data_IF_792894125947
#
_entry.id   IF_792894125947
#
_cell.length_a   1.000
_cell.length_b   1.000
_cell.length_c   1.000
_cell.angle_alpha   90.00
_cell.angle_beta   90.00
_cell.angle_gamma   90.00
#
_symmetry.space_group_name_H-M   'P 1'
#
loop_
_entity.id
_entity.type
_entity.pdbx_description
1 polymer ?
#
# COMPACT_ATOMS: atom_id res chain seq x y z
N UNK A 1 0.89 0.32 20.44
CA UNK A 1 1.77 0.90 19.49
C UNK A 1 2.88 2.37 19.69
N UNK A 2 1.64 3.06 19.40
CA UNK A 2 2.56 4.85 19.06
C UNK A 2 3.39 4.81 20.77
N UNK A 3 2.85 4.39 21.59
CA UNK A 3 3.97 4.67 23.46
C UNK A 3 5.07 3.95 23.23
N UNK A 4 4.75 3.31 22.90
CA UNK A 4 6.40 2.35 22.50
C UNK A 4 7.91 2.89 21.79
N UNK A 5 6.89 3.46 20.15
CA UNK A 5 7.78 4.05 18.97
C UNK A 5 7.63 5.14 19.06
N UNK A 6 6.77 5.74 20.05
CA UNK A 6 6.59 7.41 20.20
C UNK A 6 7.64 8.41 19.69
N UNK A 7 9.22 8.20 20.48
CA UNK A 7 10.36 8.84 20.06
C UNK A 7 10.72 8.69 18.22
N UNK A 8 11.10 7.60 17.91
CA UNK A 8 11.45 7.41 16.70
C UNK A 8 10.07 7.82 15.77
N UNK A 9 9.13 7.76 16.01
CA UNK A 9 7.40 7.95 14.88
C UNK A 9 7.89 9.50 14.87
N UNK A 10 8.09 10.22 16.16
CA UNK A 10 8.12 11.66 15.95
C UNK A 10 8.99 12.30 15.30
N UNK A 11 10.33 11.52 15.89
CA UNK A 11 11.52 11.93 15.06
C UNK A 11 11.30 12.25 13.30
N UNK A 12 10.94 10.96 12.82
CA UNK A 12 10.62 10.89 11.07
C UNK A 12 9.52 11.71 11.37
N UNK A 13 8.42 12.26 11.61
CA UNK A 13 7.48 12.90 11.06
C UNK A 13 7.72 14.21 11.44
N UNK A 14 8.28 14.65 12.14
CA UNK A 14 8.97 16.02 12.21
C UNK A 14 10.18 16.35 11.04
N UNK A 15 10.57 15.69 10.76
CA UNK A 15 11.81 15.34 9.56
C UNK A 15 11.02 15.74 8.49
N UNK A 16 10.19 14.92 8.10
CA UNK A 16 9.29 14.78 7.04
C UNK A 16 8.91 16.41 6.59
N UNK A 17 8.03 16.59 7.88
CA UNK A 17 7.17 18.28 7.52
C UNK A 17 8.24 19.10 7.87
N UNK A 18 9.17 19.39 8.07
CA UNK A 18 9.74 19.92 7.55
C UNK A 18 10.91 20.22 6.61
N UNK A 19 10.61 19.02 5.94
CA UNK A 19 11.41 18.56 4.08
C UNK A 19 10.29 19.12 3.30
N UNK A 20 9.07 19.66 3.44
CA UNK A 20 8.01 19.09 2.38
C UNK A 20 7.75 18.35 1.53
N UNK A 21 8.36 17.05 1.83
CA UNK A 21 8.27 16.11 0.73
C UNK A 21 7.42 15.15 1.14
N UNK A 22 5.68 15.85 0.86
CA UNK A 22 4.86 14.85 1.17
C UNK A 22 4.31 14.26 0.31
N UNK A 23 4.67 14.16 -0.92
CA UNK A 23 3.88 13.19 -2.30
C UNK A 23 5.26 12.22 -2.64
N UNK A 24 5.66 11.55 -2.77
CA UNK A 24 6.28 10.57 -3.04
C UNK A 24 8.13 10.84 -2.97
N UNK A 25 8.13 11.40 -1.37
CA UNK A 25 9.48 11.28 -1.20
C UNK A 25 10.29 10.57 -0.84
N UNK A 26 11.58 11.17 -0.49
CA UNK A 26 12.60 9.57 -0.22
C UNK A 26 12.48 8.88 0.91
N UNK A 27 11.22 8.82 1.63
CA UNK A 27 11.04 7.90 2.93
C UNK A 27 9.63 7.06 2.01
N UNK A 28 9.27 7.23 1.29
CA UNK A 28 8.63 6.59 0.48
C UNK A 28 9.10 5.99 -0.71
N UNK A 29 10.02 5.87 -1.07
CA UNK A 29 11.05 5.12 -2.00
C UNK A 29 11.93 4.45 -0.96
N UNK A 30 12.34 4.65 -0.20
CA UNK A 30 13.05 3.62 0.94
C UNK A 30 12.24 2.59 1.15
N UNK A 31 11.05 3.10 1.92
CA UNK A 31 9.93 2.19 2.55
C UNK A 31 9.71 1.26 0.75
N UNK A 32 9.16 1.79 -0.08
CA UNK A 32 8.92 0.49 -1.22
C UNK A 32 10.29 -0.36 -1.81
N UNK A 33 11.56 -0.19 -1.33
CA UNK A 33 12.67 -0.95 -1.57
C UNK A 33 12.66 -1.69 -0.15
N UNK A 34 12.61 -1.29 0.68
CA UNK A 34 12.42 -2.11 2.16
C UNK A 34 11.84 -3.14 2.32
N UNK A 35 10.53 -2.72 1.54
CA UNK A 35 9.52 -3.61 1.68
C UNK A 35 9.05 -5.04 0.61
N UNK A 36 9.97 -4.23 -0.41
CA UNK A 36 10.09 -5.40 -1.22
C UNK A 36 11.43 -6.34 -0.93
N UNK A 37 12.54 -5.52 -0.04
CA UNK A 37 13.30 -6.70 0.60
C UNK A 37 12.67 -7.96 1.09
N UNK A 38 12.04 -7.08 2.51
CA UNK A 38 11.57 -7.94 3.37
C UNK A 38 10.43 -9.04 2.71
N UNK A 39 9.56 -8.81 2.19
CA UNK A 39 8.85 -9.51 1.26
C UNK A 39 9.33 -10.69 0.36
N UNK A 40 10.80 -10.35 -0.09
CA UNK A 40 11.59 -11.13 -1.08
C UNK A 40 10.69 -11.14 -2.57
N UNK A 41 10.02 -10.00 -3.40
CA UNK A 41 9.75 -9.45 -4.25
C UNK A 41 10.24 -8.83 -4.96
N UNK A 42 10.92 -8.02 -6.14
CA UNK A 42 11.49 -7.30 -7.34
C UNK A 42 11.18 -6.38 -7.17
N UNK A 43 9.98 -5.92 -7.23
CA UNK A 43 9.27 -4.32 -6.91
C UNK A 43 8.33 -4.19 -6.01
N UNK A 44 8.30 -2.85 -5.17
CA UNK A 44 7.06 -2.68 -4.55
C UNK A 44 6.84 -1.27 -4.80
N UNK A 45 5.42 -1.24 -4.72
CA UNK A 45 4.61 0.69 -5.24
C UNK A 45 3.84 0.67 -3.66
N UNK A 46 4.09 1.68 -3.66
CA UNK A 46 2.89 2.62 -2.49
C UNK A 46 2.11 3.09 -3.30
N UNK A 47 0.75 3.12 -2.78
CA UNK A 47 -0.77 3.48 -3.03
C UNK A 47 -1.12 4.24 -1.90
N UNK A 48 -1.88 4.87 -1.79
CA UNK A 48 -2.35 5.84 -0.69
C UNK A 48 -3.68 4.90 0.15
N UNK A 49 -4.39 3.51 -0.09
CA UNK A 49 -4.89 3.02 0.65
C UNK A 49 -4.79 1.35 0.06
N UNK A 50 -5.39 0.77 0.67
CA UNK A 50 -5.32 -1.08 0.74
C UNK A 50 -6.32 -1.06 -0.14
N UNK A 51 -7.70 -0.02 -0.33
CA UNK A 51 -8.58 0.05 -1.41
C UNK A 51 -8.17 -0.52 -2.24
N UNK A 52 -6.94 0.69 -3.02
CA UNK A 52 -6.93 1.00 -4.06
C UNK A 52 -5.50 0.18 -4.09
N UNK A 53 -4.91 -0.26 -3.92
CA UNK A 53 -3.79 -1.54 -3.60
C UNK A 53 -4.62 -2.38 -4.40
N UNK A 54 -5.84 -3.01 -4.05
CA UNK A 54 -6.36 -4.30 -4.45
C UNK A 54 -6.82 -3.82 -5.94
N UNK A 55 -7.07 -2.39 -6.01
CA UNK A 55 -7.96 -2.70 -7.49
C UNK A 55 -6.52 -1.93 -8.60
N UNK A 56 -5.87 -1.30 -8.03
CA UNK A 56 -5.04 -1.06 -9.04
C UNK A 56 -4.06 -2.84 -9.40
N UNK A 57 -4.13 -3.66 -8.50
CA UNK A 57 -3.40 -4.93 -8.65
C UNK A 57 -4.45 -5.78 -9.59
N UNK A 58 -5.31 -5.63 -9.53
CA UNK A 58 -6.65 -6.46 -10.54
C UNK A 58 -6.36 -6.13 -11.58
N UNK A 59 -6.23 -4.86 -11.64
CA UNK A 59 -6.17 -3.86 -13.30
C UNK A 59 -4.71 -3.84 -13.91
N UNK A 60 -3.71 -4.12 -13.03
CA UNK A 60 -2.65 -4.58 -13.62
C UNK A 60 -2.32 -6.41 -14.03
N UNK A 61 -2.99 -6.85 -13.58
CA UNK A 61 -3.50 -8.64 -13.79
C UNK A 61 -4.34 -8.46 -15.67
N UNK A 62 -4.98 -7.41 -15.32
CA UNK A 62 -5.70 -7.13 -16.81
C UNK A 62 -7.27 -7.36 -16.49
N UNK A 63 -7.47 -7.72 -14.90
CA UNK A 63 -9.10 -9.10 -14.79
C UNK A 63 -10.14 -7.60 -15.12
N UNK A 64 -10.63 -7.99 -15.58
CA UNK A 64 -12.33 -7.16 -16.29
C UNK A 64 -13.44 -7.95 -16.43
N UNK A 65 -14.83 -7.50 -17.01
CA UNK A 65 -15.70 -8.16 -17.28
C UNK A 65 -15.54 -9.20 -17.95
N UNK A 66 -16.20 -10.43 -17.62
CA UNK A 66 -16.49 -11.99 -17.97
C UNK A 66 -15.55 -12.96 -17.13
N UNK A 67 -14.24 -12.43 -16.29
CA UNK A 67 -13.18 -12.70 -15.37
C UNK A 67 -13.96 -13.33 -13.94
N UNK A 68 -13.86 -14.43 -13.92
CA UNK A 68 -13.88 -14.68 -11.96
C UNK A 68 -12.76 -14.58 -11.43
N UNK A 69 -13.02 -14.47 -9.92
CA UNK A 69 -11.87 -14.39 -9.09
C UNK A 69 -12.63 -14.52 -7.71
N UNK A 70 -11.96 -15.48 -7.20
CA UNK A 70 -11.66 -16.60 -6.02
C UNK A 70 -11.16 -15.57 -5.00
N UNK A 71 -12.19 -15.36 -3.84
CA UNK A 71 -11.57 -14.84 -2.52
C UNK A 71 -12.62 -15.55 -1.27
N UNK A 72 -11.57 -15.02 -0.56
CA UNK A 72 -12.51 -15.40 0.89
C UNK A 72 -13.46 -14.34 1.52
N UNK A 73 -14.69 -14.77 2.11
CA UNK A 73 -15.66 -14.44 2.62
C UNK A 73 -14.99 -13.44 4.23
N UNK A 74 -13.94 -14.40 4.50
CA UNK A 74 -13.67 -13.95 5.89
C UNK A 74 -12.47 -12.68 5.86
N UNK A 75 -13.04 -11.10 5.53
CA UNK A 75 -12.14 -10.44 4.46
C UNK A 75 -12.91 -8.76 5.18
N UNK A 76 -12.25 -7.96 4.96
CA UNK A 76 -12.97 -6.49 4.70
C UNK A 76 -14.01 -6.69 3.32
N UNK A 77 -14.55 -5.67 3.19
CA UNK A 77 -15.71 -5.47 2.04
C UNK A 77 -14.73 -4.69 0.90
N UNK A 78 -13.88 -4.26 1.08
CA UNK A 78 -12.91 -3.71 -0.24
C UNK A 78 -12.57 -5.06 -1.08
N UNK A 79 -12.69 -6.28 -0.49
CA UNK A 79 -11.78 -7.07 -1.47
C UNK A 79 -12.67 -7.54 -2.26
N UNK A 80 -14.16 -7.64 -1.92
CA UNK A 80 -15.04 -7.83 -3.01
C UNK A 80 -15.57 -6.33 -3.80
N UNK A 81 -15.80 -5.45 -3.05
CA UNK A 81 -15.69 -3.72 -3.66
C UNK A 81 -14.76 -4.06 -5.05
N UNK A 82 -13.74 -3.84 -5.27
CA UNK A 82 -12.89 -3.84 -5.65
C UNK A 82 -12.84 -4.77 -7.11
N UNK A 83 -13.21 -6.38 -6.56
CA UNK A 83 -13.64 -7.15 -7.68
C UNK A 83 -15.03 -6.51 -8.52
N UNK A 84 -15.80 -6.17 -7.78
CA UNK A 84 -16.82 -5.85 -8.86
C UNK A 84 -16.77 -4.53 -9.17
N UNK A 85 -15.72 -3.53 -9.08
CA UNK A 85 -15.40 -2.12 -9.78
C UNK A 85 -14.61 -2.51 -11.42
N UNK A 86 -14.18 -4.15 -11.32
CA UNK A 86 -13.22 -4.28 -12.24
C UNK A 86 -14.42 -5.39 -13.06
#
# INVERSE_FOLDING_TARGET
QYTELATEINEVVLKVLASGGYVGGANVVSFEQEFAAYTNVSECVACNSGTDALLLALRALGVGAGDEVITTPFSFFATTETISAV
#
